data_IF_311459656062
#
_entry.id   IF_311459656062
#
_cell.length_a   1.000
_cell.length_b   1.000
_cell.length_c   1.000
_cell.angle_alpha   90.00
_cell.angle_beta   90.00
_cell.angle_gamma   90.00
#
_symmetry.space_group_name_H-M   'P 1'
#
loop_
_entity.id
_entity.type
_entity.pdbx_description
1 polymer ?
#
# COMPACT_ATOMS: atom_id res chain seq x y z
N UNK A 1 47.55 -15.26 -30.30
CA UNK A 1 45.90 -15.97 -30.09
C UNK A 1 45.69 -15.33 -28.07
N UNK A 2 46.91 -14.75 -27.64
CA UNK A 2 46.49 -14.36 -26.07
C UNK A 2 46.02 -13.33 -26.01
N UNK A 3 46.00 -12.30 -26.89
CA UNK A 3 45.55 -11.42 -27.09
C UNK A 3 43.74 -11.15 -27.01
N UNK A 4 43.10 -11.97 -27.41
CA UNK A 4 41.60 -12.35 -28.13
C UNK A 4 41.03 -12.78 -26.48
N UNK A 5 41.92 -14.09 -26.10
CA UNK A 5 41.48 -14.46 -24.59
C UNK A 5 41.17 -13.30 -23.19
N UNK A 6 42.09 -12.23 -23.48
CA UNK A 6 42.34 -11.49 -22.45
C UNK A 6 40.85 -10.07 -22.53
N UNK A 7 40.51 -10.35 -23.78
CA UNK A 7 39.72 -9.23 -24.12
C UNK A 7 38.17 -10.00 -23.56
N UNK A 8 37.93 -11.35 -23.65
CA UNK A 8 36.65 -12.07 -23.41
C UNK A 8 36.58 -12.16 -22.30
N UNK A 9 37.76 -12.61 -21.35
CA UNK A 9 38.10 -12.52 -20.13
C UNK A 9 37.36 -11.35 -19.33
N UNK A 10 37.42 -9.98 -19.76
CA UNK A 10 37.50 -8.60 -19.25
C UNK A 10 35.64 -8.48 -19.57
N UNK A 11 35.78 -8.78 -21.15
CA UNK A 11 34.12 -8.69 -21.08
C UNK A 11 33.04 -9.24 -20.06
N UNK A 12 33.48 -10.68 -19.80
CA UNK A 12 32.87 -11.37 -18.93
C UNK A 12 32.68 -10.75 -17.65
N UNK A 13 34.19 -10.84 -16.99
CA UNK A 13 34.24 -10.00 -15.87
C UNK A 13 32.93 -8.40 -15.40
N UNK A 14 33.36 -7.60 -16.49
CA UNK A 14 32.37 -6.83 -16.98
C UNK A 14 30.77 -7.11 -16.29
N UNK A 15 30.45 -7.84 -17.84
CA UNK A 15 28.69 -8.75 -17.33
C UNK A 15 28.48 -8.96 -16.01
N UNK A 16 29.50 -10.14 -15.41
CA UNK A 16 29.28 -10.24 -13.82
C UNK A 16 29.13 -8.84 -13.19
N UNK A 17 30.27 -8.16 -13.27
CA UNK A 17 29.56 -6.69 -12.24
C UNK A 17 28.48 -6.19 -12.24
N UNK A 18 27.89 -6.02 -13.92
CA UNK A 18 26.59 -5.46 -13.99
C UNK A 18 25.31 -6.05 -13.37
N UNK A 19 25.80 -7.57 -13.83
CA UNK A 19 24.52 -8.45 -13.31
C UNK A 19 24.62 -7.99 -11.79
N UNK A 20 25.73 -7.97 -11.46
CA UNK A 20 25.68 -8.13 -9.60
C UNK A 20 25.25 -6.63 -8.87
N UNK A 21 24.98 -5.37 -10.17
CA UNK A 21 24.77 -4.06 -9.04
C UNK A 21 23.60 -3.75 -9.03
N UNK A 22 22.47 -4.69 -9.57
CA UNK A 22 21.05 -4.34 -9.83
C UNK A 22 19.89 -5.50 -9.19
N UNK A 23 20.23 -5.75 -7.59
CA UNK A 23 19.37 -6.88 -6.66
C UNK A 23 18.19 -6.43 -6.43
N UNK A 24 17.10 -6.98 -7.65
CA UNK A 24 15.35 -6.24 -6.81
C UNK A 24 15.15 -8.28 -6.07
N UNK A 25 15.47 -8.13 -5.08
CA UNK A 25 14.77 -9.34 -4.11
C UNK A 25 12.93 -9.50 -3.85
N UNK A 26 12.59 -10.49 -4.46
CA UNK A 26 11.35 -10.70 -4.31
C UNK A 26 11.49 -11.82 -3.17
N UNK A 27 11.72 -12.30 -2.08
CA UNK A 27 11.77 -13.61 -1.62
C UNK A 27 10.61 -12.85 -0.24
N UNK A 28 10.45 -11.92 -0.22
CA UNK A 28 9.21 -11.46 0.43
C UNK A 28 8.21 -11.07 0.28
N UNK A 29 8.07 -10.78 -1.12
CA UNK A 29 6.56 -10.46 -2.34
C UNK A 29 6.91 -9.18 -2.56
N UNK A 30 8.07 -8.80 -2.25
CA UNK A 30 8.70 -7.52 -3.31
C UNK A 30 8.06 -7.50 -4.70
N UNK A 31 7.33 -6.25 -5.10
CA UNK A 31 7.10 -6.27 -6.56
C UNK A 31 8.22 -4.73 -7.25
N UNK A 32 8.64 -4.89 -8.69
CA UNK A 32 9.38 -3.91 -9.17
C UNK A 32 8.60 -3.24 -10.66
N UNK A 33 6.95 -3.81 -10.35
CA UNK A 33 6.33 -3.34 -11.70
C UNK A 33 5.70 -2.20 -11.85
N UNK A 34 5.55 -1.04 -10.71
CA UNK A 34 4.93 0.01 -10.45
C UNK A 34 5.32 0.94 -10.78
N UNK A 35 7.35 0.82 -11.04
CA UNK A 35 8.35 1.63 -11.09
C UNK A 35 8.54 2.39 -10.08
N UNK A 36 9.66 3.66 -10.04
CA UNK A 36 10.22 3.90 -8.88
C UNK A 36 9.35 5.36 -8.51
N UNK A 37 8.90 5.19 -7.34
CA UNK A 37 8.45 6.17 -6.45
C UNK A 37 9.33 7.79 -6.16
N UNK A 38 9.01 8.67 -6.18
CA UNK A 38 10.02 9.63 -5.84
C UNK A 38 8.89 10.51 -4.99
N UNK A 39 7.58 10.46 -4.03
CA UNK A 39 6.86 10.75 -3.26
C UNK A 39 6.41 9.51 -2.64
N UNK A 40 5.92 10.08 -1.22
CA UNK A 40 5.36 9.20 -0.45
C UNK A 40 4.23 8.38 -0.59
N UNK A 41 3.38 9.95 -1.47
CA UNK A 41 2.13 9.33 -1.63
C UNK A 41 1.97 9.39 -3.49
N UNK A 42 2.13 8.45 -3.89
CA UNK A 42 1.50 8.70 -5.58
C UNK A 42 -0.35 8.62 -5.76
N UNK A 43 -0.96 9.75 -6.43
CA UNK A 43 -2.02 9.75 -6.97
C UNK A 43 -2.12 8.47 -7.57
N UNK A 44 -3.01 7.60 -7.84
CA UNK A 44 -2.74 6.65 -9.32
C UNK A 44 -4.63 6.63 -9.93
N UNK A 45 -4.58 6.70 -11.33
CA UNK A 45 -6.05 6.39 -11.99
C UNK A 45 -6.72 5.62 -11.52
N UNK A 46 -5.72 4.38 -11.45
CA UNK A 46 -6.13 2.39 -10.98
C UNK A 46 -5.51 2.00 -10.27
N UNK A 47 -6.04 1.63 -9.48
CA UNK A 47 -4.65 0.64 -8.48
C UNK A 47 -4.00 -0.31 -9.04
N UNK A 48 -2.82 -1.24 -8.88
CA UNK A 48 -2.87 -2.13 -9.63
C UNK A 48 -3.04 -3.30 -8.42
N UNK A 49 -4.39 -3.48 -8.88
CA UNK A 49 -5.01 -4.88 -7.69
C UNK A 49 -6.27 -5.19 -8.90
N UNK A 50 -5.87 -6.61 -8.70
CA UNK A 50 -7.04 -7.13 -9.75
C UNK A 50 -8.26 -7.90 -8.52
N UNK A 51 -9.50 -7.51 -8.86
CA UNK A 51 -10.50 -7.88 -8.41
C UNK A 51 -10.77 -6.96 -7.44
N UNK A 52 -11.88 -7.62 -6.31
CA UNK A 52 -12.63 -7.19 -5.44
C UNK A 52 -11.84 -7.19 -3.61
N UNK A 53 -11.82 -6.42 -2.86
CA UNK A 53 -11.67 -7.45 -1.59
C UNK A 53 -12.74 -8.23 -1.05
N UNK A 54 -11.73 -9.14 -0.07
CA UNK A 54 -12.54 -10.50 0.11
C UNK A 54 -13.42 -9.99 1.59
N UNK A 55 -12.89 -9.09 1.89
CA UNK A 55 -13.11 -8.75 3.65
C UNK A 55 -13.86 -7.56 3.87
N UNK A 56 -15.17 -7.50 2.60
CA UNK A 56 -16.02 -6.27 2.88
C UNK A 56 -17.16 -6.47 4.05
N UNK A 57 -17.30 -7.51 4.57
CA UNK A 57 -17.85 -7.99 5.86
C UNK A 57 -16.98 -7.17 6.96
N UNK A 58 -16.28 -7.71 7.20
CA UNK A 58 -15.06 -7.68 8.38
C UNK A 58 -15.00 -6.47 8.34
N UNK A 59 -14.66 -5.44 7.13
CA UNK A 59 -14.60 -3.95 7.24
C UNK A 59 -15.89 -2.70 7.12
N UNK A 60 -17.01 -3.67 7.13
CA UNK A 60 -18.35 -2.99 7.33
C UNK A 60 -18.42 -3.41 9.19
N UNK A 61 -18.04 -4.81 9.82
CA UNK A 61 -18.27 -5.10 11.35
C UNK A 61 -17.17 -3.91 12.04
N UNK A 62 -16.03 -3.50 11.20
CA UNK A 62 -14.79 -2.57 11.68
C UNK A 62 -15.44 -1.07 11.80
N UNK A 63 -16.24 -0.91 10.78
CA UNK A 63 -16.51 0.93 11.08
C UNK A 63 -17.86 1.05 11.67
N UNK A 64 -18.53 -0.03 11.71
CA UNK A 64 -19.39 -0.37 13.19
C UNK A 64 -18.93 0.28 14.25
N UNK A 65 -17.77 -0.68 14.86
CA UNK A 65 -17.14 -0.66 15.75
C UNK A 65 -16.50 0.87 15.98
N UNK A 66 -16.18 1.72 15.22
CA UNK A 66 -15.47 2.92 15.45
C UNK A 66 -16.60 4.01 15.60
N UNK A 67 -17.92 3.74 14.64
CA UNK A 67 -19.03 4.07 15.02
C UNK A 67 -19.38 4.33 16.39
N UNK A 68 -19.50 3.05 17.00
CA UNK A 68 -20.05 2.98 18.34
C UNK A 68 -18.47 3.67 19.86
N UNK A 69 -17.48 3.05 19.43
CA UNK A 69 -16.63 3.45 20.02
C UNK A 69 -15.79 4.85 20.27
N UNK A 70 -15.90 5.64 19.08
CA UNK A 70 -15.06 6.64 18.44
C UNK A 70 -15.87 7.64 17.72
N UNK A 71 -17.24 8.00 18.12
CA UNK A 71 -17.84 8.68 17.30
C UNK A 71 -17.57 9.87 17.00
N UNK A 72 -16.36 10.58 17.09
CA UNK A 72 -16.02 11.78 16.59
C UNK A 72 -15.09 11.72 15.38
N UNK A 73 -14.21 10.20 15.81
CA UNK A 73 -14.05 9.60 14.71
C UNK A 73 -14.66 9.15 13.41
N UNK A 74 -15.56 8.66 13.54
CA UNK A 74 -16.33 8.03 12.83
C UNK A 74 -17.06 9.28 12.06
N UNK A 75 -17.48 10.58 12.94
CA UNK A 75 -18.03 11.44 11.60
C UNK A 75 -17.12 12.12 10.91
N UNK A 76 -16.10 12.60 11.54
CA UNK A 76 -14.90 13.00 10.66
C UNK A 76 -14.62 12.09 9.09
N UNK A 77 -14.75 10.78 9.47
CA UNK A 77 -13.85 9.71 8.23
C UNK A 77 -15.33 9.24 7.54
N UNK A 78 -16.56 9.96 7.80
CA UNK A 78 -17.83 9.64 7.54
C UNK A 78 -18.26 9.30 6.26
N UNK A 79 -17.87 10.47 5.32
CA UNK A 79 -17.61 10.50 4.20
C UNK A 79 -16.77 9.59 2.72
N UNK A 80 -15.78 8.83 3.93
CA UNK A 80 -14.53 7.78 3.38
C UNK A 80 -15.29 6.89 3.59
N UNK A 81 -15.88 6.28 4.70
CA UNK A 81 -16.49 4.99 4.86
C UNK A 81 -17.61 4.88 4.03
N UNK A 82 -18.61 5.88 3.48
CA UNK A 82 -19.95 5.90 3.08
C UNK A 82 -19.47 5.42 1.59
N UNK A 83 -18.21 5.86 1.23
CA UNK A 83 -17.30 5.97 0.01
C UNK A 83 -17.33 4.61 -0.47
N UNK A 84 -16.55 3.89 0.46
CA UNK A 84 -16.31 2.41 0.24
C UNK A 84 -17.01 1.57 0.53
N UNK A 85 -17.85 1.94 1.26
CA UNK A 85 -19.16 0.66 1.25
C UNK A 85 -20.29 0.85 0.07
N UNK A 86 -20.15 1.83 -0.25
CA UNK A 86 -21.61 1.66 -1.50
C UNK A 86 -20.59 1.66 -2.53
N UNK A 87 -19.19 1.34 -2.67
CA UNK A 87 -18.15 0.94 -3.98
C UNK A 87 -18.28 -0.60 -3.85
N UNK A 88 -17.97 -0.88 -2.45
CA UNK A 88 -17.92 -2.78 -1.90
C UNK A 88 -19.72 -3.32 -2.55
N UNK A 89 -20.76 -2.65 -2.32
CA UNK A 89 -21.83 -2.93 -2.27
C UNK A 89 -22.05 -3.01 -4.02
N UNK A 90 -21.65 -2.25 -4.46
CA UNK A 90 -21.50 -2.34 -6.32
C UNK A 90 -20.46 -3.41 -7.02
N UNK A 91 -20.08 -4.47 -5.71
CA UNK A 91 -19.03 -5.70 -6.63
C UNK A 91 -17.63 -5.19 -6.05
N UNK A 92 -16.90 -4.01 -5.62
CA UNK A 92 -15.94 -3.60 -5.42
C UNK A 92 -14.70 -3.90 -6.30
N UNK A 93 -15.18 -3.64 -7.30
CA UNK A 93 -13.88 -3.75 -8.58
C UNK A 93 -12.73 -2.20 -8.16
N UNK A 94 -11.90 -2.50 -8.38
CA UNK A 94 -10.84 -1.63 -8.18
C UNK A 94 -10.88 -0.45 -9.47
N UNK A 95 -11.37 -0.94 -10.37
CA UNK A 95 -11.30 0.20 -11.46
C UNK A 95 -12.57 0.84 -11.45
N UNK A 96 -13.61 0.57 -10.91
CA UNK A 96 -14.30 1.28 -10.48
C UNK A 96 -14.52 2.44 -9.49
N UNK A 97 -13.65 2.14 -8.91
CA UNK A 97 -13.47 3.10 -7.06
C UNK A 97 -13.46 4.79 -7.60
N UNK A 98 -13.27 5.28 -8.98
CA UNK A 98 -13.14 6.51 -8.79
C UNK A 98 -15.09 7.07 -9.15
N UNK A 99 -15.90 6.11 -9.47
CA UNK A 99 -17.15 6.56 -9.59
C UNK A 99 -18.12 6.48 -8.78
N UNK A 100 -17.37 5.98 -7.22
CA UNK A 100 -17.98 6.69 -6.27
C UNK A 100 -17.16 7.52 -5.64
N UNK A 101 -16.37 8.50 -6.59
CA UNK A 101 -15.29 9.46 -6.06
C UNK A 101 -14.64 8.91 -4.85
N UNK A 102 -13.89 8.05 -5.12
CA UNK A 102 -12.50 6.93 -3.86
C UNK A 102 -11.16 7.35 -4.69
N UNK A 103 -10.01 8.15 -4.20
CA UNK A 103 -9.05 8.47 -4.81
C UNK A 103 -8.18 7.27 -4.41
N UNK A 104 -7.34 6.78 -4.91
CA UNK A 104 -6.16 5.89 -4.74
C UNK A 104 -4.88 6.25 -4.44
N UNK A 105 -4.46 6.82 -3.57
CA UNK A 105 -3.09 7.19 -3.47
C UNK A 105 -2.03 5.80 -2.41
N UNK A 106 -0.70 5.51 -3.84
CA UNK A 106 0.38 4.55 -3.61
C UNK A 106 0.90 4.65 -2.60
N UNK A 107 1.32 4.16 -2.09
CA UNK A 107 2.07 4.36 -0.90
C UNK A 107 3.68 4.02 -1.75
N UNK A 108 5.10 4.90 -1.54
CA UNK A 108 6.36 4.55 -1.99
C UNK A 108 6.95 2.92 -1.40
N UNK A 109 6.83 2.68 -0.19
CA UNK A 109 7.27 1.51 0.12
C UNK A 109 8.73 2.04 0.86
N UNK A 110 8.72 0.93 1.51
CA UNK A 110 10.47 0.73 2.51
C UNK A 110 11.46 1.15 1.43
N UNK A 111 11.66 0.67 -0.07
CA UNK A 111 12.22 0.60 -1.15
C UNK A 111 12.41 1.43 -2.43
N UNK A 112 10.75 2.84 -1.98
CA UNK A 112 10.44 3.60 -3.38
C UNK A 112 9.81 2.45 -4.42
N UNK A 113 9.73 1.18 -4.46
CA UNK A 113 9.09 0.49 -5.49
C UNK A 113 7.74 -0.14 -5.07
N UNK A 114 6.69 0.40 -4.28
CA UNK A 114 5.56 0.51 -3.75
C UNK A 114 5.48 -0.88 -2.92
N UNK A 115 6.85 -1.48 -1.86
CA UNK A 115 6.63 -2.05 -1.30
C UNK A 115 6.86 -1.90 0.04
N UNK A 116 5.16 -1.84 0.62
CA UNK A 116 5.07 -1.79 1.45
C UNK A 116 5.60 -2.80 2.95
N UNK A 117 5.81 -2.20 4.15
CA UNK A 117 6.35 -3.56 5.07
C UNK A 117 5.20 -3.59 5.79
N UNK A 118 4.92 -5.02 6.01
CA UNK A 118 3.34 -5.54 6.57
C UNK A 118 4.35 -6.13 8.02
N UNK A 119 4.25 -5.69 8.80
CA UNK A 119 3.81 -6.80 10.31
C UNK A 119 2.83 -7.13 10.85
N UNK A 120 2.86 -8.20 11.81
CA UNK A 120 1.50 -8.52 12.54
C UNK A 120 1.84 -8.72 13.65
N UNK A 121 0.73 -8.00 14.64
CA UNK A 121 0.61 -8.13 15.90
C UNK A 121 -0.93 -9.05 16.43
N UNK A 122 -0.63 -9.55 16.80
CA UNK A 122 -1.89 -10.46 17.68
C UNK A 122 -1.98 -10.56 18.82
N UNK A 123 -3.53 -10.34 19.31
CA UNK A 123 -3.61 -10.13 21.11
C UNK A 123 -3.36 -12.02 20.85
N UNK A 124 -2.77 -12.43 21.96
CA UNK A 124 -2.69 -14.04 22.33
C UNK A 124 -4.18 -14.11 23.17
N UNK A 125 -4.53 -15.37 23.00
CA UNK A 125 -5.84 -15.82 23.79
C UNK A 125 -4.76 -16.68 24.02
N UNK A 126 -4.56 -17.01 25.54
CA UNK A 126 -4.66 -18.08 26.16
C UNK A 126 -5.54 -19.35 25.88
N UNK A 127 -5.76 -20.01 24.96
CA UNK A 127 -6.61 -21.08 24.24
C UNK A 127 -6.17 -22.62 24.43
N UNK A 128 -5.90 -23.40 24.98
CA UNK A 128 -5.54 -24.98 24.66
C UNK A 128 -5.69 -25.48 23.52
N UNK A 129 -4.69 -25.40 22.22
CA UNK A 129 -4.67 -25.59 20.60
C UNK A 129 -6.35 -24.79 19.99
N UNK A 130 -5.90 -25.09 18.21
CA UNK A 130 -5.64 -25.71 17.32
C UNK A 130 -5.39 -24.95 16.37
N UNK A 131 -4.02 -24.97 14.98
CA UNK A 131 -4.08 -24.60 14.05
C UNK A 131 -4.45 -23.61 13.70
N UNK A 132 -3.79 -22.28 13.15
CA UNK A 132 -4.67 -21.49 12.14
C UNK A 132 -3.75 -21.16 11.19
N UNK A 133 -4.06 -21.72 9.43
CA UNK A 133 -3.24 -21.05 8.32
C UNK A 133 -3.81 -19.91 7.81
N UNK A 134 -2.96 -18.82 7.83
CA UNK A 134 -3.28 -17.36 7.83
C UNK A 134 -2.70 -17.74 5.89
N UNK A 135 -4.01 -16.74 5.01
CA UNK A 135 -3.58 -16.57 3.95
C UNK A 135 -3.80 -15.02 3.90
N UNK A 136 -3.16 -14.61 3.46
CA UNK A 136 -2.52 -12.88 3.12
C UNK A 136 -2.78 -12.36 2.13
N UNK A 137 -3.88 -11.67 1.30
CA UNK A 137 -4.12 -10.66 0.33
C UNK A 137 -4.53 -9.17 0.70
N UNK A 138 -3.04 -8.38 1.02
CA UNK A 138 -3.24 -7.08 1.64
C UNK A 138 -3.42 -5.87 0.31
N UNK A 139 -4.53 -5.33 -0.05
CA UNK A 139 -4.01 -4.18 -0.88
C UNK A 139 -4.04 -3.14 -0.12
N UNK A 140 -2.66 -2.27 -0.14
CA UNK A 140 -2.64 -0.79 0.27
C UNK A 140 -2.79 0.11 -0.49
N UNK A 141 -4.01 0.72 -0.04
CA UNK A 141 -4.61 1.95 -1.04
C UNK A 141 -5.32 2.80 -0.01
N UNK A 142 -4.43 3.70 0.56
CA UNK A 142 -5.04 5.26 1.14
C UNK A 142 -5.83 5.64 -0.11
N UNK A 143 -7.24 5.78 0.52
CA UNK A 143 -8.34 6.36 0.34
C UNK A 143 -8.69 7.80 1.22
N UNK A 144 -8.54 8.82 -0.02
CA UNK A 144 -8.63 10.21 0.47
C UNK A 144 -9.00 11.03 -0.72
N UNK A 145 -10.25 11.23 -0.50
CA UNK A 145 -10.78 12.26 -1.13
C UNK A 145 -10.67 13.67 -0.88
N UNK A 146 -10.52 14.46 -2.14
CA UNK A 146 -10.28 15.98 -2.37
C UNK A 146 -10.66 16.90 -1.01
N UNK A 147 -9.59 17.06 -0.69
CA UNK A 147 -9.35 18.14 0.60
C UNK A 147 -8.68 19.98 -0.38
N UNK A 148 -9.47 20.85 -0.71
CA UNK A 148 -9.67 21.73 -0.97
C UNK A 148 -9.65 22.52 0.82
N UNK A 149 -9.16 21.95 1.36
CA UNK A 149 -9.46 22.66 3.01
C UNK A 149 -8.41 22.25 4.29
N UNK A 150 -7.42 22.51 3.55
CA UNK A 150 -6.07 22.74 4.69
C UNK A 150 -5.35 23.86 4.31
N UNK A 151 -5.99 25.11 4.99
CA UNK A 151 -4.29 26.42 4.73
C UNK A 151 -4.02 25.74 6.25
N UNK A 152 -2.66 25.63 6.09
CA UNK A 152 -1.72 26.10 7.65
C UNK A 152 -2.00 27.11 8.24
N UNK A 153 -2.66 26.81 9.14
CA UNK A 153 -2.46 27.99 10.43
C UNK A 153 -1.06 27.87 11.33
N UNK A 154 -0.05 28.53 10.38
CA UNK A 154 1.21 28.66 11.32
C UNK A 154 0.76 30.44 12.28
N UNK A 155 0.67 30.07 13.32
CA UNK A 155 0.52 30.77 14.49
C UNK A 155 1.47 30.62 15.54
N UNK A 156 3.24 31.07 15.48
CA UNK A 156 3.80 32.20 16.16
C UNK A 156 3.63 31.42 17.26
N UNK A 157 4.66 30.28 18.02
CA UNK A 157 5.45 30.49 19.33
C UNK A 157 6.91 31.29 19.04
N UNK A 158 7.35 32.77 19.07
CA UNK A 158 8.24 33.10 19.28
C UNK A 158 8.25 34.31 20.53
N UNK A 159 8.61 34.15 21.30
CA UNK A 159 8.90 35.15 22.44
C UNK A 159 8.37 35.09 23.58
N UNK A 160 8.06 34.54 24.97
CA UNK A 160 8.82 35.20 25.82
C UNK A 160 9.86 34.52 26.81
#
# INVERSE_FOLDING_TARGET
>A
MKGRWAKYVATGVMLAMLAACSSKPTDRGQQYKDGKFTQPFSLVNQPDAVGAPINAGDFAEQVNQIRSASPRLYTNQSNVYNAVQNWLRSGGDTRTMRQFGIDAWQMEGTDNYGNVQFTATIRPSFRLAIRARARSSILSIVCRQNADAYRPALRSTQAR
#
